data_IF_352249177168
#
_entry.id   IF_352249177168
#
_cell.length_a   1.000
_cell.length_b   1.000
_cell.length_c   1.000
_cell.angle_alpha   90.00
_cell.angle_beta   90.00
_cell.angle_gamma   90.00
#
_symmetry.space_group_name_H-M   'P 1'
#
loop_
_entity.id
_entity.type
_entity.pdbx_description
1 polymer ?
#
# COMPACT_ATOMS: atom_id res chain seq x y z
N UNK A 1 16.84 12.56 -11.83
CA UNK A 1 15.76 12.65 -10.38
C UNK A 1 15.57 11.23 -9.85
N UNK A 2 16.06 11.38 -9.11
CA UNK A 2 15.47 9.90 -7.68
C UNK A 2 14.21 10.82 -7.50
N UNK A 3 12.82 9.83 -7.90
CA UNK A 3 11.46 10.76 -7.68
C UNK A 3 11.28 10.19 -6.58
N UNK A 4 11.22 10.45 -5.35
CA UNK A 4 10.71 9.92 -3.98
C UNK A 4 9.10 8.58 -4.05
N UNK A 5 9.26 7.84 -3.29
CA UNK A 5 8.08 7.20 -3.06
C UNK A 5 6.78 8.08 -2.83
N UNK A 6 6.92 8.74 -2.05
CA UNK A 6 6.37 9.88 -2.12
C UNK A 6 5.47 10.85 -3.32
N UNK A 7 6.79 11.31 -4.11
CA UNK A 7 6.04 12.02 -5.15
C UNK A 7 5.76 10.98 -6.07
N UNK A 8 5.80 9.94 -6.07
CA UNK A 8 5.38 8.97 -7.20
C UNK A 8 3.56 8.45 -6.69
N UNK A 9 3.80 8.72 -5.25
CA UNK A 9 2.51 8.60 -4.61
C UNK A 9 1.37 9.46 -5.27
N UNK A 10 2.27 10.65 -4.76
CA UNK A 10 1.55 11.79 -5.10
C UNK A 10 0.44 11.92 -7.10
N UNK A 11 1.68 11.53 -7.60
CA UNK A 11 1.60 11.36 -8.81
C UNK A 11 0.47 10.24 -9.49
N UNK A 12 0.43 8.91 -8.63
CA UNK A 12 -1.01 7.98 -8.84
C UNK A 12 -2.21 8.41 -8.48
N UNK A 13 -1.89 9.21 -7.38
CA UNK A 13 -3.23 9.99 -6.29
C UNK A 13 -4.04 10.73 -7.32
N UNK A 14 -3.00 11.93 -8.21
CA UNK A 14 -3.47 12.58 -8.70
C UNK A 14 -4.00 12.08 -10.10
N UNK A 15 -4.14 11.00 -10.52
CA UNK A 15 -4.22 9.84 -11.66
C UNK A 15 -5.98 9.37 -11.35
N UNK A 16 -5.52 9.29 -10.34
CA UNK A 16 -7.09 9.18 -9.30
C UNK A 16 -8.39 9.87 -9.13
N UNK A 17 -7.64 11.30 -8.99
CA UNK A 17 -8.63 12.48 -9.07
C UNK A 17 -9.71 12.47 -10.72
N UNK A 18 -10.84 12.27 -9.96
CA UNK A 18 -11.75 11.74 -11.41
C UNK A 18 -12.94 12.67 -11.24
N UNK A 19 -13.32 13.36 -10.60
CA UNK A 19 -14.22 13.99 -9.75
C UNK A 19 -15.42 13.21 -8.93
N UNK A 20 -15.04 11.83 -8.90
CA UNK A 20 -15.71 10.98 -8.06
C UNK A 20 -14.78 10.01 -6.90
N UNK A 21 -13.77 9.39 -7.56
CA UNK A 21 -13.09 8.85 -6.70
C UNK A 21 -12.29 9.58 -5.47
N UNK A 22 -11.81 11.03 -5.33
CA UNK A 22 -11.97 11.76 -4.02
C UNK A 22 -12.80 11.99 -3.29
N UNK A 23 -13.91 11.89 -3.59
CA UNK A 23 -15.37 12.33 -2.71
C UNK A 23 -15.29 11.08 -1.70
N UNK A 24 -14.75 9.98 -2.09
CA UNK A 24 -15.86 8.72 -1.41
C UNK A 24 -14.33 7.12 -1.15
N UNK A 25 -13.15 8.02 -1.66
CA UNK A 25 -11.83 6.79 -1.68
C UNK A 25 -10.96 7.64 -1.46
N UNK A 26 -9.93 6.78 -0.48
CA UNK A 26 -8.48 7.82 -0.37
C UNK A 26 -7.06 6.85 0.12
N UNK A 27 -5.88 7.28 0.44
CA UNK A 27 -4.93 7.10 0.93
C UNK A 27 -5.08 7.20 2.44
N UNK A 28 -4.88 6.37 3.24
CA UNK A 28 -4.82 6.69 4.58
C UNK A 28 -3.71 6.33 4.99
N UNK A 29 -2.69 7.17 5.37
CA UNK A 29 -1.40 6.38 6.01
C UNK A 29 -1.15 6.82 7.45
N UNK A 30 -1.02 6.02 8.52
CA UNK A 30 -0.98 6.32 10.16
C UNK A 30 -0.42 5.21 10.94
N UNK A 31 0.35 5.95 11.69
CA UNK A 31 1.24 4.71 13.03
C UNK A 31 0.26 4.04 13.39
N UNK A 32 1.41 2.64 13.94
CA UNK A 32 0.17 1.38 14.32
C UNK A 32 1.13 2.14 15.80
N UNK A 33 0.29 1.14 17.00
CA UNK A 33 0.79 1.06 18.42
C UNK A 33 2.09 0.19 18.90
N UNK A 34 2.32 -0.84 17.63
CA UNK A 34 3.06 -1.71 17.44
C UNK A 34 4.00 -0.96 16.75
N UNK A 35 5.52 0.12 16.99
CA UNK A 35 5.88 0.91 16.26
C UNK A 35 5.76 0.38 14.81
N UNK A 36 5.33 1.79 13.67
CA UNK A 36 5.31 1.33 12.46
C UNK A 36 4.40 1.65 11.83
N UNK A 37 3.98 1.88 10.35
CA UNK A 37 3.03 1.99 9.61
C UNK A 37 2.05 1.15 9.09
N UNK A 38 1.36 1.87 9.13
CA UNK A 38 -0.24 1.36 7.97
C UNK A 38 -0.41 2.28 7.08
N UNK A 39 -0.34 2.06 5.83
CA UNK A 39 -1.17 2.35 4.64
C UNK A 39 -2.05 1.74 3.92
N UNK A 40 -3.03 2.30 3.77
CA UNK A 40 -4.49 1.47 3.32
C UNK A 40 -4.60 2.77 1.95
N UNK A 41 -5.14 2.00 0.92
CA UNK A 41 -5.31 2.39 -0.61
C UNK A 41 -6.36 1.50 -0.58
N UNK A 42 -7.84 2.57 -1.08
CA UNK A 42 -8.93 2.05 -1.75
C UNK A 42 -8.55 1.90 -3.49
N UNK A 43 -8.94 0.55 -3.54
CA UNK A 43 -9.35 0.07 -5.04
C UNK A 43 -9.97 0.17 -5.80
N UNK A 44 -11.03 0.20 -5.29
CA UNK A 44 -12.90 0.52 -6.22
C UNK A 44 -12.53 1.72 -6.90
N UNK A 45 -13.01 1.66 -8.18
CA UNK A 45 -13.19 2.84 -9.00
C UNK A 45 -11.94 3.08 -9.93
N UNK A 46 -10.86 2.26 -9.71
CA UNK A 46 -9.45 2.02 -9.87
C UNK A 46 -9.36 0.65 -11.04
N UNK A 47 -8.34 1.10 -12.11
CA UNK A 47 -7.69 -0.51 -12.69
C UNK A 47 -7.43 -1.63 -11.71
N UNK A 48 -7.16 -0.76 -10.49
CA UNK A 48 -6.49 -1.99 -9.67
C UNK A 48 -7.81 -3.23 -9.19
N UNK A 49 -9.19 -2.90 -9.11
CA UNK A 49 -10.34 -3.17 -8.91
C UNK A 49 -10.52 -4.23 -9.12
N UNK A 50 -10.16 -6.05 -8.23
CA UNK A 50 -10.24 -7.33 -8.94
C UNK A 50 -8.89 -7.78 -9.51
N UNK A 51 -7.88 -6.41 -9.25
CA UNK A 51 -6.42 -7.63 -9.60
C UNK A 51 -5.70 -8.32 -8.68
N UNK A 52 -5.27 -9.34 -8.45
CA UNK A 52 -5.06 -10.20 -7.78
C UNK A 52 -3.38 -9.52 -7.51
N UNK A 53 -3.66 -9.18 -6.14
CA UNK A 53 -1.70 -9.17 -5.60
C UNK A 53 -1.44 -10.37 -4.34
N UNK A 54 -0.19 -10.75 -5.40
CA UNK A 54 0.54 -11.87 -4.69
C UNK A 54 1.15 -11.35 -3.12
N UNK A 55 0.42 -11.56 -2.16
CA UNK A 55 0.85 -11.22 -0.45
C UNK A 55 2.32 -11.22 -0.43
N UNK A 56 2.57 -10.50 0.07
CA UNK A 56 4.30 -10.11 0.85
C UNK A 56 4.30 -9.99 2.21
N UNK A 57 4.78 -10.94 2.65
CA UNK A 57 5.26 -11.47 4.23
C UNK A 57 6.98 -11.44 4.24
N UNK A 58 6.89 -10.38 5.25
CA UNK A 58 8.43 -10.63 5.57
C UNK A 58 8.70 -10.12 7.09
N UNK A 59 9.64 -11.08 7.78
CA UNK A 59 9.36 -11.00 9.64
C UNK A 59 7.85 -11.56 10.21
N UNK A 60 6.79 -11.56 9.41
CA UNK A 60 5.56 -12.17 10.13
C UNK A 60 5.21 -13.72 10.17
N UNK A 61 4.67 -13.95 11.66
CA UNK A 61 4.50 -15.43 11.65
C UNK A 61 3.41 -16.04 11.33
N UNK A 62 3.28 -17.21 11.23
CA UNK A 62 1.29 -18.09 10.48
C UNK A 62 0.32 -17.22 11.17
N UNK A 63 0.64 -16.21 12.82
CA UNK A 63 -0.51 -16.11 12.85
C UNK A 63 -1.04 -14.27 12.30
N UNK A 64 -0.22 -13.97 11.61
CA UNK A 64 0.30 -12.79 11.21
C UNK A 64 0.53 -11.40 11.95
N UNK A 65 1.56 -11.89 12.74
CA UNK A 65 2.30 -11.39 13.95
C UNK A 65 3.52 -11.05 13.62
N UNK A 66 4.33 -9.94 13.63
CA UNK A 66 5.88 -9.65 13.72
C UNK A 66 6.26 -10.30 14.54
N UNK A 67 7.52 -11.05 14.54
CA UNK A 67 8.61 -11.86 14.75
C UNK A 67 9.96 -11.42 14.47
N UNK A 68 10.13 -10.41 13.91
CA UNK A 68 11.52 -9.71 13.73
C UNK A 68 11.57 -8.51 14.05
N UNK A 69 12.55 -7.81 14.35
CA UNK A 69 12.88 -6.43 14.47
C UNK A 69 12.34 -5.69 12.94
N UNK A 70 13.12 -6.06 11.85
CA UNK A 70 12.21 -5.60 10.52
C UNK A 70 11.63 -6.83 9.95
N UNK A 71 9.83 -6.35 9.43
CA UNK A 71 8.81 -7.19 8.81
C UNK A 71 7.98 -5.74 8.42
N UNK A 72 7.37 -6.44 6.91
CA UNK A 72 6.63 -5.83 6.75
C UNK A 72 5.73 -7.23 6.07
N UNK A 73 4.37 -6.73 5.68
CA UNK A 73 3.10 -7.08 5.08
C UNK A 73 2.45 -6.15 3.94
N UNK A 74 2.31 -6.56 3.50
CA UNK A 74 1.68 -6.34 2.06
C UNK A 74 0.25 -7.10 1.54
N UNK A 75 -0.54 -7.13 1.65
CA UNK A 75 -2.03 -7.99 0.94
C UNK A 75 -3.29 -6.83 -0.10
N UNK A 76 -4.17 -7.50 -0.07
CA UNK A 76 -5.48 -6.55 -0.93
C UNK A 76 -6.52 -7.38 0.14
N UNK A 77 -7.20 -6.70 0.81
CA UNK A 77 -8.44 -7.22 1.40
C UNK A 77 -10.07 -6.44 1.52
N UNK A 78 -11.11 -6.90 1.21
CA UNK A 78 -12.15 -5.84 1.12
C UNK A 78 -11.98 -4.63 -0.20
N UNK A 79 -11.43 -5.12 -1.49
CA UNK A 79 -11.10 -4.25 -2.29
C UNK A 79 -10.30 -2.72 -1.85
N UNK A 80 -9.23 -3.18 -0.67
CA UNK A 80 -8.38 -1.98 -0.22
C UNK A 80 -7.12 -2.79 -0.17
N UNK A 81 -5.65 -2.36 -0.87
CA UNK A 81 -4.92 -2.77 -0.74
C UNK A 81 -4.13 -2.23 0.73
N UNK A 82 -3.84 -3.01 1.33
CA UNK A 82 -2.74 -2.65 2.91
C UNK A 82 -1.38 -3.21 3.28
N UNK A 83 -0.45 -2.63 3.42
CA UNK A 83 0.35 -2.56 3.58
C UNK A 83 0.81 -1.68 5.03
N UNK A 84 1.36 -2.46 6.08
CA UNK A 84 2.16 -3.02 7.45
C UNK A 84 3.34 -2.97 7.82
N UNK A 85 4.27 -2.37 8.02
CA UNK A 85 5.54 -2.59 8.18
C UNK A 85 6.86 -1.60 9.35
N UNK A 86 7.40 -2.34 9.75
CA UNK A 86 8.55 -1.68 10.96
C UNK A 86 8.28 0.09 10.72
N UNK A 87 9.15 0.91 11.58
CA UNK A 87 9.06 2.49 11.08
C UNK A 87 10.05 3.07 10.13
N UNK A 88 10.69 1.65 9.29
CA UNK A 88 11.65 1.74 8.18
C UNK A 88 10.95 2.03 7.25
N UNK A 89 10.00 1.21 6.95
CA UNK A 89 9.34 0.73 5.90
C UNK A 89 8.25 1.34 5.03
N UNK A 90 7.95 2.47 5.78
CA UNK A 90 7.13 3.29 4.93
C UNK A 90 7.35 3.57 3.35
N UNK A 91 8.80 3.81 3.21
CA UNK A 91 8.77 3.89 1.52
C UNK A 91 8.54 2.76 0.81
N UNK A 92 9.37 1.18 1.74
CA UNK A 92 9.04 -0.02 1.02
C UNK A 92 8.11 -0.42 1.02
N UNK A 93 6.86 0.07 1.64
CA UNK A 93 5.55 0.11 1.56
C UNK A 93 4.54 0.48 0.06
N UNK A 94 5.12 1.93 0.47
CA UNK A 94 4.65 2.53 -1.30
C UNK A 94 5.28 2.19 -2.43
N UNK A 95 6.21 2.24 -2.59
CA UNK A 95 6.83 1.48 -3.87
C UNK A 95 6.90 -0.12 -3.85
N UNK A 96 6.16 -1.03 -3.08
CA UNK A 96 5.39 -2.55 -3.22
C UNK A 96 4.05 -1.89 -3.83
N UNK A 97 3.30 -1.27 -3.53
CA UNK A 97 2.31 -0.89 -3.89
C UNK A 97 2.13 -0.33 -5.24
N UNK A 98 3.20 0.82 -5.81
CA UNK A 98 3.38 1.03 -7.10
C UNK A 98 4.16 0.12 -8.18
N UNK A 99 5.11 -0.35 -7.51
CA UNK A 99 5.73 -1.45 -8.21
C UNK A 99 4.55 -2.52 -8.71
N UNK A 100 3.29 -2.90 -8.04
CA UNK A 100 2.04 -3.61 -8.71
C UNK A 100 1.21 -3.46 -9.47
N UNK A 101 0.87 -2.19 -9.11
CA UNK A 101 0.01 -0.95 -9.82
C UNK A 101 0.39 -1.07 -11.76
N UNK A 102 2.02 -1.12 -11.47
CA UNK A 102 2.78 -1.25 -13.27
C UNK A 102 2.15 -2.58 -13.57
N UNK A 103 1.95 -3.44 -12.81
CA UNK A 103 2.06 -4.93 -12.96
C UNK A 103 0.73 -5.27 -13.67
N UNK A 104 -0.16 -4.77 -12.92
CA UNK A 104 -1.37 -4.95 -13.48
C UNK A 104 -2.35 -4.70 -14.52
N UNK A 105 -1.83 -3.50 -15.02
CA UNK A 105 -2.15 -2.70 -16.23
C UNK A 105 -1.89 -3.50 -17.30
N UNK A 106 -1.24 -4.99 -17.24
CA UNK A 106 -1.38 -6.09 -18.67
C UNK A 106 -2.44 -7.45 -18.80
#
# INVERSE_FOLDING_TARGET
MSNSAIAKLQDWYRQQCDEEWEHYYGINISSCDNPGWWVKIDLACTSLSGCKFPEVKVGIDEDGHPHAAEWLRCYVFNNKWQGTGDPSKLEEIIDTFLAWNGNCRN
#
